data_IF_332319913026
#
_entry.id   IF_332319913026
#
_cell.length_a   1.000
_cell.length_b   1.000
_cell.length_c   1.000
_cell.angle_alpha   90.00
_cell.angle_beta   90.00
_cell.angle_gamma   90.00
#
_symmetry.space_group_name_H-M   'P 1'
#
loop_
_entity.id
_entity.type
_entity.pdbx_description
1 polymer ?
#
# COMPACT_ATOMS: atom_id res chain seq x y z
N UNK A 1 16.21 11.82 12.99
CA UNK A 1 15.31 10.62 12.05
C UNK A 1 14.71 9.60 12.49
N UNK A 2 13.31 9.99 11.93
CA UNK A 2 12.31 8.29 12.82
C UNK A 2 13.09 7.29 12.20
N UNK A 3 13.06 6.17 12.86
CA UNK A 3 13.53 4.78 12.86
C UNK A 3 12.00 3.99 12.02
N UNK A 4 12.49 2.94 11.10
CA UNK A 4 11.77 2.76 9.96
C UNK A 4 10.66 2.20 10.89
N UNK A 5 10.63 1.44 12.24
CA UNK A 5 9.67 0.91 13.36
C UNK A 5 8.34 2.13 13.70
N UNK A 6 9.25 3.35 13.94
CA UNK A 6 8.63 4.40 14.32
C UNK A 6 7.55 4.86 13.12
N UNK A 7 8.43 4.81 12.08
CA UNK A 7 7.05 5.64 10.96
C UNK A 7 6.06 4.13 11.10
N UNK A 8 6.59 2.89 10.54
CA UNK A 8 5.46 2.01 11.09
C UNK A 8 4.35 2.00 12.22
N UNK A 9 4.82 2.18 12.96
CA UNK A 9 3.70 2.57 14.06
C UNK A 9 3.01 3.92 14.32
N UNK A 10 3.87 5.14 13.64
CA UNK A 10 3.06 6.39 13.21
C UNK A 10 1.52 5.86 12.34
N UNK A 11 1.82 5.02 11.49
CA UNK A 11 0.71 5.23 10.10
C UNK A 11 0.03 3.92 10.93
N UNK A 12 0.42 2.88 11.39
CA UNK A 12 -0.41 2.36 12.22
C UNK A 12 -1.49 2.80 12.83
N UNK A 13 -1.26 3.65 13.86
CA UNK A 13 -1.94 4.74 14.30
C UNK A 13 -3.14 5.69 13.61
N UNK A 14 -2.53 6.00 12.90
CA UNK A 14 -2.71 7.05 11.58
C UNK A 14 -4.32 6.09 10.81
N UNK A 15 -3.96 5.28 10.32
CA UNK A 15 -5.25 4.35 9.30
C UNK A 15 -5.88 3.62 10.70
N UNK A 16 -5.55 3.46 11.76
CA UNK A 16 -6.54 3.15 12.99
C UNK A 16 -7.80 4.03 13.47
N UNK A 17 -7.48 5.21 13.80
CA UNK A 17 -8.11 6.33 13.77
C UNK A 17 -8.58 6.89 12.91
N UNK A 18 -8.56 6.89 11.65
CA UNK A 18 -9.42 6.47 10.46
C UNK A 18 -10.21 5.24 9.94
N UNK A 19 -10.16 4.50 11.46
CA UNK A 19 -11.09 3.11 10.65
C UNK A 19 -10.96 1.68 10.33
N UNK A 20 -9.60 1.95 9.80
CA UNK A 20 -8.88 1.01 9.44
C UNK A 20 -8.37 -0.51 10.47
N UNK A 21 -8.73 -1.65 10.18
CA UNK A 21 -7.69 -2.64 10.53
C UNK A 21 -6.42 -2.55 10.28
N UNK A 22 -5.35 -2.51 10.86
CA UNK A 22 -4.07 -2.56 10.32
C UNK A 22 -3.47 -3.77 11.03
N UNK A 23 -3.06 -4.82 9.42
CA UNK A 23 -2.23 -6.20 10.02
C UNK A 23 -0.67 -6.12 9.45
N UNK A 24 -0.20 -6.99 9.39
CA UNK A 24 1.02 -7.19 9.33
C UNK A 24 1.31 -7.28 7.50
N UNK A 25 2.39 -6.37 6.71
CA UNK A 25 2.52 -6.97 5.01
C UNK A 25 3.43 -7.71 4.80
N UNK A 26 4.32 -8.70 5.49
CA UNK A 26 4.98 -8.91 5.15
C UNK A 26 4.96 -10.34 4.29
N UNK A 27 3.71 -11.18 4.02
CA UNK A 27 2.93 -11.77 3.03
C UNK A 27 2.71 -10.94 1.51
N UNK A 28 3.34 -9.84 1.29
CA UNK A 28 2.96 -9.61 0.34
C UNK A 28 4.03 -8.61 -0.17
N UNK A 29 5.22 -8.61 0.99
CA UNK A 29 6.17 -7.28 0.58
C UNK A 29 5.97 -5.82 0.87
N UNK A 30 4.57 -5.80 1.36
CA UNK A 30 4.97 -4.73 1.83
C UNK A 30 4.78 -4.53 3.49
N UNK A 31 4.75 -2.94 4.20
CA UNK A 31 5.37 -2.68 5.59
C UNK A 31 3.36 -3.30 6.82
N UNK A 32 2.51 -2.45 5.86
CA UNK A 32 1.14 -2.88 6.32
C UNK A 32 0.00 -3.08 5.32
N UNK A 33 -0.88 -3.75 5.99
CA UNK A 33 -2.31 -4.04 5.41
C UNK A 33 -3.49 -3.25 5.89
N UNK A 34 -4.67 -3.06 5.37
CA UNK A 34 -5.49 -2.29 5.41
C UNK A 34 -6.62 -2.99 5.29
N UNK A 35 -7.14 -3.30 5.82
CA UNK A 35 -8.77 -3.73 5.85
C UNK A 35 -10.14 -2.59 6.10
N UNK A 36 -11.23 -2.32 5.53
CA UNK A 36 -11.98 -1.68 5.22
C UNK A 36 -13.17 -2.30 6.71
N UNK A 37 -13.04 -3.01 6.98
CA UNK A 37 -13.65 -4.26 8.09
C UNK A 37 -12.86 -5.40 8.92
N UNK A 38 -12.79 -6.04 9.70
CA UNK A 38 -12.95 -7.04 10.27
C UNK A 38 -11.94 -7.95 9.30
N UNK A 39 -11.05 -8.57 9.52
CA UNK A 39 -10.10 -9.28 8.67
C UNK A 39 -11.60 -10.82 8.48
N UNK A 40 -12.01 -11.13 9.24
CA UNK A 40 -12.50 -12.63 9.39
C UNK A 40 -14.30 -12.17 8.77
N UNK A 41 -14.03 -11.09 7.80
CA UNK A 41 -15.08 -10.49 6.85
C UNK A 41 -14.75 -10.24 5.73
N UNK A 42 -13.47 -9.49 5.69
CA UNK A 42 -13.79 -8.57 4.46
C UNK A 42 -11.89 -8.94 4.15
N UNK A 43 -10.82 -8.76 3.06
CA UNK A 43 -10.18 -9.08 2.58
C UNK A 43 -9.59 -7.46 2.87
N UNK A 44 -8.02 -7.33 2.88
CA UNK A 44 -7.21 -6.12 2.91
C UNK A 44 -7.51 -5.72 1.65
N UNK A 45 -7.71 -4.28 1.55
CA UNK A 45 -7.76 -3.39 0.36
C UNK A 45 -6.59 -2.95 -0.10
N UNK A 46 -5.72 -2.49 0.85
CA UNK A 46 -4.73 -1.82 0.88
C UNK A 46 -3.24 -2.44 1.26
N UNK A 47 -2.16 -2.31 0.40
CA UNK A 47 -0.91 -2.80 0.77
C UNK A 47 -0.22 -1.37 0.71
N UNK A 48 0.28 -1.13 1.95
CA UNK A 48 1.28 0.02 2.48
C UNK A 48 2.67 0.16 2.12
N UNK A 49 3.48 0.70 1.47
CA UNK A 49 5.09 0.32 1.37
C UNK A 49 5.30 1.76 1.95
N UNK A 50 6.60 2.13 2.86
CA UNK A 50 7.10 2.90 3.38
C UNK A 50 8.03 3.16 2.34
N UNK A 51 8.78 4.46 1.91
CA UNK A 51 9.74 4.54 0.96
C UNK A 51 10.78 4.62 1.62
N UNK A 52 11.56 4.02 1.21
CA UNK A 52 13.40 3.70 1.82
C UNK A 52 14.12 3.69 0.93
N UNK A 53 13.77 4.51 -0.37
CA UNK A 53 15.10 4.86 -1.26
C UNK A 53 14.82 3.29 -2.71
N UNK A 54 13.09 2.80 -2.76
CA UNK A 54 12.96 1.55 -3.83
C UNK A 54 13.02 1.63 -4.79
N UNK A 55 13.82 0.96 -5.59
CA UNK A 55 13.88 1.14 -7.12
C UNK A 55 12.44 0.94 -7.94
N UNK A 56 12.63 1.70 -8.87
CA UNK A 56 11.28 1.40 -9.85
C UNK A 56 10.86 0.21 -9.75
N UNK A 57 12.02 -1.00 -10.11
CA UNK A 57 11.78 -2.65 -10.16
C UNK A 57 11.48 -2.68 -8.65
N UNK A 58 11.39 -2.20 -7.38
CA UNK A 58 11.35 -2.73 -6.31
C UNK A 58 9.45 -2.41 -6.33
N UNK A 59 9.41 -1.64 -6.48
CA UNK A 59 8.03 -0.94 -6.62
C UNK A 59 6.82 -1.78 -7.31
N UNK A 60 7.46 -1.59 -8.74
CA UNK A 60 6.88 -2.85 -9.79
C UNK A 60 6.61 -4.18 -9.52
N UNK A 61 7.37 -5.13 -8.40
CA UNK A 61 7.66 -6.06 -7.79
C UNK A 61 6.66 -6.07 -6.64
N UNK A 62 6.66 -5.46 -5.92
CA UNK A 62 5.42 -5.02 -4.84
C UNK A 62 3.78 -4.36 -5.57
N UNK A 63 3.65 -3.89 -6.39
CA UNK A 63 2.67 -3.32 -7.74
C UNK A 63 2.38 -4.61 -8.03
N UNK A 64 2.75 -5.60 -8.68
CA UNK A 64 2.49 -7.23 -9.31
C UNK A 64 2.09 -7.85 -7.74
N UNK A 65 2.89 -8.13 -6.79
CA UNK A 65 2.05 -8.76 -6.00
C UNK A 65 0.91 -8.23 -5.43
N UNK A 66 0.64 -6.88 -5.42
CA UNK A 66 -0.77 -6.43 -4.80
C UNK A 66 -2.24 -6.77 -6.04
N UNK A 67 -1.57 -6.72 -6.92
CA UNK A 67 -2.74 -6.67 -7.81
C UNK A 67 -3.07 -7.88 -8.11
N UNK A 68 -2.06 -9.19 -7.82
CA UNK A 68 -2.26 -10.34 -8.05
C UNK A 68 -3.73 -11.08 -7.14
N UNK A 69 -3.80 -9.77 -6.46
CA UNK A 69 -4.75 -10.30 -4.93
C UNK A 69 -5.13 -9.16 -5.00
N UNK A 70 -6.31 -8.29 -5.77
CA UNK A 70 -6.52 -7.48 -5.61
C UNK A 70 -6.83 -6.10 -4.82
N UNK A 71 -5.41 -5.63 -4.56
CA UNK A 71 -5.02 -4.72 -3.66
C UNK A 71 -4.83 -3.98 -4.16
N UNK A 72 -4.78 -2.29 -4.17
CA UNK A 72 -3.95 -1.46 -4.43
C UNK A 72 -2.92 -1.15 -3.39
N UNK A 73 -1.67 -1.04 -4.25
CA UNK A 73 -0.70 -0.67 -3.43
C UNK A 73 -0.60 0.94 -3.44
N UNK A 74 -0.69 1.25 -2.00
CA UNK A 74 0.23 2.67 -1.52
C UNK A 74 1.64 2.77 -1.54
N UNK A 75 2.05 3.84 -2.03
CA UNK A 75 3.46 4.14 -1.41
C UNK A 75 3.58 5.32 -0.66
N UNK A 76 4.30 5.45 0.80
CA UNK A 76 4.37 6.44 1.93
C UNK A 76 5.40 6.75 1.84
N UNK A 77 5.72 8.32 1.87
CA UNK A 77 6.69 9.30 1.73
C UNK A 77 6.80 10.40 2.93
N UNK A 78 7.65 10.01 3.48
CA UNK A 78 7.91 10.69 4.91
C UNK A 78 8.71 12.38 4.95
N UNK A 79 8.04 13.29 4.81
CA UNK A 79 8.86 14.50 4.37
C UNK A 79 9.02 15.27 5.76
N UNK A 80 9.79 14.85 7.04
CA UNK A 80 9.75 15.51 7.93
C UNK A 80 8.66 15.41 8.69
N UNK A 81 8.07 16.26 8.90
CA UNK A 81 6.45 15.48 10.08
C UNK A 81 5.26 15.67 8.82
N UNK A 82 5.39 15.52 7.83
CA UNK A 82 4.62 15.52 6.31
C UNK A 82 4.62 14.01 5.98
N UNK A 83 2.77 12.95 5.91
CA UNK A 83 3.00 12.14 5.56
C UNK A 83 2.67 12.13 3.68
N UNK A 84 2.90 12.11 2.97
CA UNK A 84 2.54 11.91 1.82
C UNK A 84 1.90 10.37 0.81
N UNK A 85 1.12 10.44 0.18
CA UNK A 85 0.72 8.61 0.18
C UNK A 85 0.24 8.91 -1.24
N UNK A 86 0.46 7.92 -2.34
CA UNK A 86 0.61 7.96 -3.45
C UNK A 86 0.10 6.22 -3.93
N UNK A 87 -0.89 6.08 -4.36
CA UNK A 87 -1.45 5.20 -4.76
C UNK A 87 -0.81 4.65 -6.54
N UNK A 88 -0.14 3.17 -6.80
CA UNK A 88 0.44 2.84 -7.62
C UNK A 88 -0.58 1.79 -8.24
N UNK A 89 -1.39 1.89 -9.87
CA UNK A 89 -2.03 1.31 -10.53
C UNK A 89 -1.47 1.12 -11.67
N UNK A 90 -1.50 0.17 -12.29
CA UNK A 90 -1.33 0.02 -13.69
C UNK A 90 -1.53 0.61 -14.92
N UNK A 91 -1.10 1.58 -15.54
CA UNK A 91 -1.80 2.45 -16.49
C UNK A 91 -2.05 1.74 -17.75
N UNK A 92 -3.49 1.17 -17.71
CA UNK A 92 -3.86 0.70 -18.78
C UNK A 92 -4.38 1.72 -20.40
N UNK A 93 -3.81 1.70 -21.34
CA UNK A 93 -3.65 2.45 -21.91
C UNK A 93 -5.15 1.45 -22.77
N UNK A 94 -6.12 2.73 -23.15
CA UNK A 94 -7.24 2.39 -23.77
C UNK A 94 -7.50 1.61 -24.88
N UNK A 95 -7.25 0.18 -25.50
CA UNK A 95 -7.49 -0.35 -26.24
C UNK A 95 -8.61 -0.26 -26.38
N UNK A 96 -9.25 0.80 -27.14
CA UNK A 96 -10.47 0.63 -28.05
C UNK A 96 -10.90 -0.82 -28.84
N UNK A 97 -11.46 -1.58 -28.30
CA UNK A 97 -11.83 -2.90 -28.67
C UNK A 97 -12.84 -2.28 -29.85
N UNK A 98 -12.04 -2.15 -31.07
CA UNK A 98 -13.09 -2.32 -32.76
C UNK A 98 -13.61 -3.27 -32.53
N UNK A 99 -15.07 -3.76 -32.07
CA UNK A 99 -15.51 -4.84 -32.28
C UNK A 99 -16.05 -4.83 -33.93
N UNK A 100 -15.40 -5.70 -34.54
CA UNK A 100 -15.57 -6.63 -35.55
C UNK A 100 -17.01 -7.40 -35.85
#
# INVERSE_FOLDING_TARGET
>A
MKTHQEKREVLKRMFEEEGFVVGDGLKYGVDLLLYTDKPSRVHSKYGILIDRRHSFLDIVGAQRTCTSVNKTLVVVFFEGCKVRMMSVERMELGVERNEL
#
